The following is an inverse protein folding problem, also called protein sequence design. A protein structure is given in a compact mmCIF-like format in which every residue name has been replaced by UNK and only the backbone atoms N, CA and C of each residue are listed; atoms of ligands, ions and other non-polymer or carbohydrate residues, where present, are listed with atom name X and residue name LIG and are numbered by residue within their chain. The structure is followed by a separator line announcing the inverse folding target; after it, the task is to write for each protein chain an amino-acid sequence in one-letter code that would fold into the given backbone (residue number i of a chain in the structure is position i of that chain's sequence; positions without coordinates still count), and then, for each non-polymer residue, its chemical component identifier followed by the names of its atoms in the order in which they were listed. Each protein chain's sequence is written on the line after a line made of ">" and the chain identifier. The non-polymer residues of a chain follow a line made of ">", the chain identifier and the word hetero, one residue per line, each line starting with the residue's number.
data_IF_078968141535
#
_entry.id   IF_078968141535
#
_cell.length_a   1.000
_cell.length_b   1.000
_cell.length_c   1.000
_cell.angle_alpha   90.00
_cell.angle_beta   90.00
_cell.angle_gamma   90.00
#
_symmetry.space_group_name_H-M   'P 1'
#
loop_
_entity.id
_entity.type
_entity.pdbx_description
1 polymer ?
#
# COMPACT_ATOMS: atom_id res chain seq x y z
N UNK A 1 3.47 4.69 -0.86
CA UNK A 1 2.53 3.81 -2.01
C UNK A 1 1.31 5.10 -2.79
N UNK A 2 1.84 6.29 -3.59
CA UNK A 2 0.52 7.24 -4.07
C UNK A 2 -0.08 6.63 -5.02
N UNK A 3 -0.43 7.71 -5.72
CA UNK A 3 -1.37 7.44 -6.82
C UNK A 3 -0.55 7.25 -7.91
N UNK A 4 0.67 8.25 -8.08
CA UNK A 4 1.99 7.71 -9.20
C UNK A 4 2.99 7.33 -9.28
N UNK A 5 3.83 7.42 -7.84
CA UNK A 5 4.48 6.76 -6.93
C UNK A 5 4.77 5.60 -5.92
N UNK A 6 5.87 5.62 -5.65
CA UNK A 6 6.38 4.57 -4.58
C UNK A 6 7.52 4.65 -4.03
N UNK A 7 7.43 5.34 -2.86
CA UNK A 7 8.35 5.69 -2.21
C UNK A 7 8.67 4.63 -1.21
N UNK A 8 9.93 4.37 -0.94
CA UNK A 8 10.77 3.37 0.06
C UNK A 8 11.64 3.88 0.68
N UNK A 9 11.47 3.73 2.29
CA UNK A 9 12.46 4.88 3.43
C UNK A 9 12.59 3.84 4.21
N UNK A 10 14.06 3.52 4.33
CA UNK A 10 14.37 3.01 5.19
C UNK A 10 15.18 4.44 6.37
N UNK A 11 14.57 4.70 7.82
CA UNK A 11 15.19 5.00 8.81
C UNK A 11 15.92 4.52 9.56
N UNK A 12 17.00 5.26 10.40
CA UNK A 12 17.91 4.42 11.61
C UNK A 12 18.06 6.33 12.13
N UNK A 13 17.42 6.08 13.85
CA UNK A 13 17.59 6.97 14.73
C UNK A 13 17.25 8.62 14.34
N UNK A 14 15.65 8.01 13.43
CA UNK A 14 15.04 9.49 12.77
C UNK A 14 15.76 10.10 11.57
N UNK A 15 17.13 9.68 11.19
CA UNK A 15 17.69 10.17 9.87
C UNK A 15 17.14 8.73 8.71
N UNK A 16 16.84 9.42 7.41
CA UNK A 16 17.09 8.42 6.41
C UNK A 16 17.95 7.85 6.04
N UNK A 17 18.06 6.47 5.99
CA UNK A 17 19.77 5.73 5.60
C UNK A 17 19.70 5.28 4.13
N UNK A 18 18.42 5.25 3.79
CA UNK A 18 18.06 4.70 1.96
C UNK A 18 16.57 5.60 2.07
N UNK A 19 16.59 5.91 0.37
CA UNK A 19 15.55 6.78 -0.10
C UNK A 19 15.29 6.44 -1.28
N UNK A 20 14.29 5.99 -2.24
CA UNK A 20 14.20 5.12 -3.71
C UNK A 20 12.92 5.60 -3.78
N UNK A 21 12.56 7.19 -5.11
CA UNK A 21 11.21 6.81 -5.52
C UNK A 21 11.30 6.15 -6.68
N UNK A 22 10.25 5.57 -6.56
CA UNK A 22 9.60 4.30 -8.33
C UNK A 22 8.26 5.48 -8.85
N UNK A 23 8.65 5.33 -10.21
CA UNK A 23 7.64 5.82 -10.85
C UNK A 23 6.15 4.60 -10.90
N UNK A 24 5.61 3.96 -9.72
CA UNK A 24 5.21 3.13 -9.56
C UNK A 24 4.22 3.08 -8.50
N UNK A 25 2.79 3.87 -8.81
CA UNK A 25 1.72 3.89 -7.75
C UNK A 25 0.31 3.10 -8.10
N UNK A 26 -0.52 3.37 -7.13
CA UNK A 26 -1.59 2.77 -7.93
C UNK A 26 -2.38 3.07 -8.93
N UNK A 27 -2.23 4.07 -9.40
CA UNK A 27 -3.42 5.06 -10.35
C UNK A 27 -2.33 4.45 -11.68
N UNK A 28 -1.21 4.02 -11.69
CA UNK A 28 -0.30 3.66 -12.35
C UNK A 28 -0.69 2.42 -13.26
N UNK A 29 -0.85 1.66 -12.10
CA UNK A 29 -1.16 0.19 -12.26
C UNK A 29 -2.02 -0.02 -12.64
N UNK A 30 -3.45 0.73 -12.46
CA UNK A 30 -4.76 0.27 -12.90
C UNK A 30 -4.61 0.52 -14.02
N UNK A 31 -3.82 1.68 -14.51
CA UNK A 31 -4.40 2.75 -16.30
C UNK A 31 -3.52 1.70 -16.98
N UNK A 32 -2.20 1.71 -16.91
CA UNK A 32 -1.73 0.20 -17.46
C UNK A 32 -1.84 -1.04 -17.49
N UNK A 33 -1.92 -1.62 -16.12
CA UNK A 33 -1.98 -3.26 -16.12
C UNK A 33 -3.13 -4.03 -15.89
N UNK A 34 -4.15 -2.99 -15.46
CA UNK A 34 -5.69 -3.63 -14.42
C UNK A 34 -6.46 -3.25 -15.82
N UNK A 35 -6.67 -2.12 -17.08
CA UNK A 35 -7.65 -1.87 -17.66
C UNK A 35 -8.75 -1.53 -17.47
N UNK A 36 -9.97 -1.92 -17.64
CA UNK A 36 -11.11 -1.58 -17.35
C UNK A 36 -12.70 -2.50 -16.76
N UNK A 37 -13.18 -2.52 -16.31
CA UNK A 37 -13.60 -3.43 -15.56
C UNK A 37 -14.77 -4.20 -16.74
N UNK A 38 -15.16 -5.64 -16.62
CA UNK A 38 -14.69 -6.64 -15.76
C UNK A 38 -13.17 -6.42 -15.88
N UNK A 39 -12.55 -6.21 -14.95
CA UNK A 39 -11.05 -6.62 -14.58
C UNK A 39 -10.51 -8.27 -14.70
N UNK A 40 -9.94 -8.51 -15.99
CA UNK A 40 -9.23 -9.85 -16.54
C UNK A 40 -8.65 -10.26 -15.80
N UNK A 41 -8.61 -11.69 -15.10
CA UNK A 41 -7.22 -12.29 -14.30
C UNK A 41 -6.19 -12.73 -14.93
N UNK A 42 -5.60 -12.31 -16.02
CA UNK A 42 -4.81 -12.35 -16.95
C UNK A 42 -4.07 -10.77 -16.94
N UNK A 43 -4.62 -10.50 -16.91
CA UNK A 43 -4.06 -8.54 -16.28
C UNK A 43 -3.87 -8.53 -14.99
N UNK A 44 -4.65 -8.85 -14.10
CA UNK A 44 -4.12 -9.11 -12.68
C UNK A 44 -2.92 -10.02 -13.03
N UNK A 45 -2.44 -10.87 -13.26
CA UNK A 45 -1.38 -11.90 -12.95
C UNK A 45 -0.15 -11.01 -14.15
N UNK A 46 -0.39 -10.29 -15.26
CA UNK A 46 0.95 -9.51 -15.64
C UNK A 46 0.90 -8.30 -14.66
N UNK A 47 0.26 -7.89 -14.08
CA UNK A 47 0.55 -6.85 -12.88
C UNK A 47 1.28 -6.96 -12.37
N UNK A 48 0.82 -7.96 -11.57
CA UNK A 48 1.76 -8.69 -10.32
C UNK A 48 3.42 -9.10 -10.74
N UNK A 49 3.28 -9.59 -12.34
CA UNK A 49 4.60 -9.70 -12.60
C UNK A 49 5.50 -8.95 -12.42
N UNK A 50 5.10 -7.12 -13.35
CA UNK A 50 5.53 -6.56 -13.62
C UNK A 50 6.13 -5.56 -12.25
N UNK A 51 4.85 -5.09 -11.37
CA UNK A 51 4.92 -4.83 -9.89
C UNK A 51 6.29 -5.51 -9.13
N UNK A 52 6.20 -7.05 -9.12
CA UNK A 52 7.30 -7.59 -8.28
C UNK A 52 8.79 -7.40 -9.42
N UNK A 53 9.05 -7.47 -10.26
CA UNK A 53 10.41 -7.01 -11.26
C UNK A 53 10.36 -5.75 -11.10
N UNK A 54 9.84 -4.33 -10.88
CA UNK A 54 10.34 -3.27 -10.61
C UNK A 54 10.85 -2.86 -9.49
N UNK A 55 9.79 -3.89 -8.33
CA UNK A 55 10.24 -3.76 -6.88
C UNK A 55 11.84 -4.39 -6.76
N UNK A 56 11.75 -5.34 -7.48
CA UNK A 56 13.17 -6.40 -6.96
C UNK A 56 13.91 -6.00 -6.19
N UNK A 57 15.00 -4.71 -7.33
CA UNK A 57 16.28 -3.92 -7.02
C UNK A 57 15.92 -3.07 -5.87
N UNK A 58 14.79 -2.76 -5.52
CA UNK A 58 14.82 -1.86 -4.49
C UNK A 58 14.68 -2.43 -3.22
N UNK A 59 13.50 -3.39 -3.37
CA UNK A 59 13.45 -4.27 -2.21
C UNK A 59 14.59 -5.05 -1.44
N UNK A 60 15.18 -5.55 -2.82
CA UNK A 60 16.87 -5.79 -2.15
C UNK A 60 17.91 -4.68 -1.68
N UNK A 61 17.44 -3.86 -1.72
CA UNK A 61 18.44 -2.50 -1.49
C UNK A 61 17.68 -2.23 0.41
N UNK A 62 16.39 -2.40 0.10
CA UNK A 62 16.24 -2.47 1.99
C UNK A 62 16.30 -3.37 2.80
N UNK A 63 16.34 -4.75 2.08
CA UNK A 63 16.54 -5.52 3.11
C UNK A 63 18.13 -5.70 3.47
N UNK A 64 19.00 -5.03 2.24
CA UNK A 64 21.12 -4.90 3.12
C UNK A 64 20.71 -3.76 4.07
N UNK A 65 20.07 -2.80 3.82
CA UNK A 65 20.51 -1.94 5.17
C UNK A 65 19.41 -2.65 6.08
N UNK A 66 18.79 -3.38 6.24
CA UNK A 66 17.89 -3.95 7.60
C UNK A 66 16.63 -3.04 8.15
N UNK A 67 15.74 -3.37 8.58
CA UNK A 67 14.53 -2.64 8.95
C UNK A 67 14.11 -3.82 10.30
N UNK A 68 13.27 -3.30 11.45
CA UNK A 68 12.98 -4.06 12.37
C UNK A 68 11.17 -4.19 12.63
N UNK A 69 11.40 -2.90 11.21
CA UNK A 69 9.42 -3.16 11.25
C UNK A 69 9.09 -2.08 10.17
N UNK A 70 7.97 -2.37 9.13
CA UNK A 70 7.57 -1.89 8.25
C UNK A 70 6.32 -1.37 8.74
N UNK A 71 6.24 0.06 7.81
CA UNK A 71 5.15 1.45 8.20
C UNK A 71 4.66 1.50 6.82
N UNK A 72 3.43 1.38 6.55
CA UNK A 72 2.69 1.52 5.39
C UNK A 72 1.71 3.43 5.39
N UNK A 73 2.20 3.99 4.53
CA UNK A 73 0.86 5.34 4.70
C UNK A 73 0.34 6.02 3.45
N UNK A 74 -0.40 6.82 2.95
CA UNK A 74 -1.22 6.22 2.36
C UNK A 74 -2.59 5.86 2.11
N UNK A 75 -3.54 6.39 1.42
CA UNK A 75 -4.92 5.63 1.39
C UNK A 75 -5.02 4.23 1.00
N UNK A 76 -4.48 3.95 0.24
CA UNK A 76 -4.28 2.59 -0.53
C UNK A 76 -3.95 1.81 1.22
N UNK A 77 -2.87 1.81 1.81
CA UNK A 77 -3.08 1.34 2.98
C UNK A 77 -3.60 1.19 4.28
N UNK A 78 -4.49 2.68 4.57
CA UNK A 78 -5.63 2.73 5.30
C UNK A 78 -6.56 2.30 4.61
N UNK A 79 -7.12 2.20 3.79
CA UNK A 79 -8.94 1.15 3.57
C UNK A 79 -8.30 -0.35 3.03
N UNK A 80 -7.18 -0.47 3.07
CA UNK A 80 -6.93 -1.79 3.05
C UNK A 80 -6.58 -2.41 4.40
N UNK A 81 -6.27 -1.55 5.82
CA UNK A 81 -6.62 -1.95 6.98
C UNK A 81 -8.13 -1.82 7.17
N UNK A 82 -8.52 -0.98 6.66
CA UNK A 82 -10.60 -0.92 7.09
C UNK A 82 -11.17 -2.11 6.50
N UNK A 83 -11.11 -2.50 5.69
CA UNK A 83 -11.82 -3.76 4.94
C UNK A 83 -11.11 -4.50 5.55
N UNK A 84 -10.25 -4.98 6.13
CA UNK A 84 -9.61 -6.07 6.74
C UNK A 84 -10.34 -6.14 8.26
N UNK A 85 -10.43 -5.09 8.79
CA UNK A 85 -10.59 -4.79 10.24
C UNK A 85 -12.54 -5.11 9.79
N UNK A 86 -13.23 -4.70 9.05
CA UNK A 86 -14.41 -4.87 8.59
C UNK A 86 -14.47 -6.41 7.91
N UNK A 87 -13.86 -6.72 7.74
CA UNK A 87 -14.04 -8.86 6.82
C UNK A 87 -13.97 -9.18 8.49
N UNK A 88 -13.73 -8.57 9.59
CA UNK A 88 -13.16 -9.25 11.30
C UNK A 88 -14.29 -8.74 12.29
N UNK A 89 -14.65 -7.87 11.74
CA UNK A 89 -15.96 -7.16 12.65
C UNK A 89 -15.77 -6.34 13.57
N UNK A 90 -13.94 -5.57 12.90
CA UNK A 90 -13.48 -4.85 14.04
C UNK A 90 -14.14 -3.30 13.80
N UNK A 91 -13.59 -2.17 14.79
CA UNK A 91 -13.96 -0.64 14.58
C UNK A 91 -13.39 -0.53 13.11
N UNK A 92 -13.85 0.76 12.11
CA UNK A 92 -12.87 0.81 11.43
C UNK A 92 -12.90 2.40 11.03
N UNK A 93 -13.06 3.24 11.96
CA UNK A 93 -13.10 4.45 12.13
C UNK A 93 -11.77 4.86 11.83
N UNK A 94 -10.86 4.72 12.86
CA UNK A 94 -9.18 4.78 12.88
C UNK A 94 -8.77 3.61 12.99
N UNK A 95 -7.85 3.33 11.89
CA UNK A 95 -6.63 2.36 11.58
C UNK A 95 -5.50 2.81 11.58
N UNK A 96 -5.28 4.13 12.36
CA UNK A 96 -3.73 4.64 12.93
C UNK A 96 -2.74 3.72 13.77
N UNK A 97 -1.59 3.07 13.99
CA UNK A 97 -1.14 2.03 14.43
C UNK A 97 -1.59 0.58 14.25
N UNK A 98 -2.81 0.14 13.53
CA UNK A 98 -3.48 -0.46 12.99
C UNK A 98 -2.04 -1.62 12.65
N UNK A 99 -1.96 -2.57 13.15
CA UNK A 99 -1.11 -3.71 12.65
C UNK A 99 -1.66 -4.44 11.14
N UNK A 100 -2.12 -4.65 10.34
CA UNK A 100 -2.02 -5.36 9.33
C UNK A 100 -1.18 -5.98 8.64
N UNK A 101 -1.63 -7.33 9.35
CA UNK A 101 -0.87 -8.48 9.16
C UNK A 101 -0.65 -8.91 7.72
N UNK A 102 0.21 -9.55 6.82
CA UNK A 102 0.54 -9.86 5.70
C UNK A 102 -0.73 -10.65 5.18
N UNK A 103 -1.76 -11.77 6.09
CA UNK A 103 -2.21 -12.61 5.63
C UNK A 103 -3.79 -12.48 5.43
N UNK A 104 -4.01 -11.31 6.62
CA UNK A 104 -5.06 -10.30 6.29
C UNK A 104 -5.30 -9.49 4.74
N UNK A 105 -3.78 -8.67 4.24
CA UNK A 105 -3.67 -8.09 3.24
C UNK A 105 -3.84 -8.89 1.83
N UNK A 106 -3.50 -9.93 2.11
CA UNK A 106 -3.20 -11.15 1.24
C UNK A 106 -4.91 -11.73 1.00
N UNK A 107 -5.74 -11.72 1.96
CA UNK A 107 -7.40 -12.28 2.36
C UNK A 107 -8.16 -10.83 1.53
N UNK A 108 -7.85 -9.71 1.79
CA UNK A 108 -8.04 -8.18 1.14
C UNK A 108 -7.67 -7.94 -0.75
N UNK A 109 -7.10 -8.61 -0.73
CA UNK A 109 -6.32 -8.76 -2.59
C UNK A 109 -6.90 -9.59 -2.75
N UNK A 110 -7.21 -10.63 -2.58
CA UNK A 110 -8.06 -11.91 -3.18
C UNK A 110 -9.27 -11.22 -3.48
N UNK A 111 -10.22 -10.68 -2.31
CA UNK A 111 -11.45 -10.25 -2.43
C UNK A 111 -11.18 -9.03 -3.64
N UNK A 112 -10.53 -8.19 -3.55
CA UNK A 112 -10.63 -7.57 -4.63
C UNK A 112 -10.17 -7.95 -5.93
N UNK A 113 -9.17 -8.94 -6.09
CA UNK A 113 -9.16 -9.70 -7.89
C UNK A 113 -10.51 -10.46 -7.87
N UNK A 114 -10.91 -10.96 -6.99
CA UNK A 114 -12.40 -11.46 -7.05
C UNK A 114 -13.80 -10.57 -7.67
N UNK A 115 -13.25 -9.39 -7.21
CA UNK A 115 -14.30 -8.45 -7.55
C UNK A 115 -13.93 -7.93 -8.93
N UNK A 116 -14.53 -7.93 -10.20
CA UNK A 116 -13.80 -8.10 -11.03
C UNK A 116 -14.48 -6.76 -11.62
N UNK A 117 -15.68 -6.01 -11.27
CA UNK A 117 -16.54 -4.86 -11.56
C UNK A 117 -16.51 -4.50 -10.81
N UNK A 118 -16.60 -2.91 -10.83
CA UNK A 118 -16.88 -1.54 -9.67
C UNK A 118 -17.76 -2.29 -8.58
N UNK A 119 -18.75 -1.95 -8.97
CA UNK A 119 -20.01 -2.58 -8.65
C UNK A 119 -19.76 -4.09 -7.34
N UNK A 120 -18.80 -4.74 -7.60
CA UNK A 120 -18.51 -5.68 -6.71
C UNK A 120 -17.71 -5.50 -5.81
N UNK A 121 -16.25 -4.13 -6.05
CA UNK A 121 -15.69 -3.85 -5.06
C UNK A 121 -16.26 -2.74 -3.97
N UNK A 122 -17.45 -2.00 -4.63
CA UNK A 122 -18.50 -1.07 -3.43
C UNK A 122 -19.13 -1.93 -2.66
N UNK A 123 -19.61 -3.21 -3.23
CA UNK A 123 -20.04 -4.29 -2.08
C UNK A 123 -19.38 -4.72 -0.73
N UNK A 124 -17.91 -4.30 -1.10
CA UNK A 124 -16.85 -4.92 -0.31
C UNK A 124 -16.90 -4.28 1.02
N UNK A 125 -17.57 -4.52 2.27
CA UNK A 125 -17.12 -4.07 3.56
C UNK A 125 -15.93 -3.49 3.91
N UNK A 126 -16.23 -1.81 4.22
CA UNK A 126 -15.63 -1.19 4.68
C UNK A 126 -14.52 0.08 3.27
N UNK A 127 -15.16 -0.24 2.14
CA UNK A 127 -15.19 0.04 0.94
C UNK A 127 -14.80 1.02 1.23
N UNK A 128 -14.74 2.18 0.42
CA UNK A 128 -14.22 3.82 -0.08
C UNK A 128 -14.81 4.03 -1.34
N UNK A 129 -16.26 4.48 -1.86
CA UNK A 129 -16.52 4.94 -2.78
C UNK A 129 -15.59 5.72 -3.61
N UNK A 130 -15.14 6.38 -3.47
CA UNK A 130 -13.88 7.09 -4.26
C UNK A 130 -12.81 6.28 -4.93
N UNK A 131 -12.57 5.02 -4.25
CA UNK A 131 -11.52 4.85 -4.33
C UNK A 131 -11.10 3.26 -5.05
N UNK A 132 -12.78 2.78 -5.48
CA UNK A 132 -12.80 1.47 -5.84
C UNK A 132 -12.21 0.86 -6.95
N UNK A 133 -12.02 1.86 -7.89
CA UNK A 133 -10.93 1.83 -9.17
C UNK A 133 -9.82 1.56 -8.97
N UNK A 134 -9.06 1.83 -7.94
CA UNK A 134 -7.44 2.18 -7.76
C UNK A 134 -7.17 1.39 -6.71
N UNK A 135 -7.80 0.72 -5.52
CA UNK A 135 -7.75 0.41 -4.74
C UNK A 135 -6.76 -1.17 -4.68
N UNK A 136 -7.05 -1.91 -5.51
CA UNK A 136 -6.22 -3.01 -6.04
C UNK A 136 -5.57 -2.73 -7.05
N UNK A 137 -5.18 -1.54 -7.75
CA UNK A 137 -3.36 -1.16 -8.19
C UNK A 137 -2.23 -0.93 -6.81
N UNK A 138 -3.02 0.00 -5.85
CA UNK A 138 -2.36 -0.01 -4.70
C UNK A 138 -1.82 -1.13 -3.92
N UNK A 139 -3.04 -1.66 -3.82
CA UNK A 139 -3.06 -3.79 -2.80
C UNK A 139 -2.05 -4.12 -3.53
N UNK A 140 -1.98 -4.60 -4.62
CA UNK A 140 -1.18 -5.19 -5.29
C UNK A 140 0.62 -4.71 -4.94
N UNK A 141 1.02 -3.62 -4.98
CA UNK A 141 2.24 -3.06 -4.67
C UNK A 141 2.53 -3.20 -3.30
N UNK A 142 1.25 -3.09 -2.49
CA UNK A 142 1.61 -3.06 -0.74
C UNK A 142 2.08 -4.66 -0.85
N UNK A 143 1.11 -5.33 -1.61
CA UNK A 143 1.18 -7.24 -1.31
C UNK A 143 2.79 -7.36 -1.58
N UNK A 144 3.29 -6.81 -3.09
CA UNK A 144 4.24 -7.61 -3.61
C UNK A 144 5.46 -6.86 -2.64
N UNK A 145 5.64 -5.59 -1.57
CA UNK A 145 6.12 -5.23 -1.04
C UNK A 145 6.52 -6.43 0.11
N UNK A 146 5.48 -6.30 1.10
CA UNK A 146 5.21 -7.55 1.92
C UNK A 146 6.29 -8.75 1.46
N UNK A 147 5.45 -9.26 0.61
CA UNK A 147 6.38 -10.59 0.32
C UNK A 147 7.90 -10.79 -0.28
N UNK A 148 8.34 -9.41 -0.81
CA UNK A 148 9.55 -9.37 -1.41
C UNK A 148 10.58 -9.32 -0.48
N UNK A 149 9.74 -8.24 0.92
CA UNK A 149 10.37 -7.63 2.06
C UNK A 149 10.45 -9.18 3.40
N UNK A 150 9.19 -9.77 3.00
CA UNK A 150 9.34 -10.91 3.70
C UNK A 150 9.10 -10.44 5.33
N UNK A 151 7.80 -9.50 4.81
CA UNK A 151 7.17 -8.95 6.21
C UNK A 151 6.17 -9.56 7.03
N UNK A 152 5.89 -9.52 8.11
CA UNK A 152 5.01 -10.05 9.32
C UNK A 152 3.34 -9.34 8.79
N UNK A 153 3.72 -7.55 8.21
CA UNK A 153 2.88 -7.31 8.30
C UNK A 153 3.04 -5.37 7.97
N UNK A 154 2.21 -4.74 7.87
CA UNK A 154 2.66 -3.14 8.04
C UNK A 154 1.78 -2.26 9.01
N UNK A 155 2.38 -1.61 10.04
CA UNK A 155 1.55 -0.91 10.76
C UNK A 155 1.20 0.35 9.61
N UNK A 156 -0.23 0.57 10.13
CA UNK A 156 -0.73 1.75 9.37
C UNK A 156 -0.52 2.74 10.14
N UNK A 157 0.03 3.81 9.19
CA UNK A 157 0.07 5.30 9.46
C UNK A 157 -0.99 6.33 8.59
N UNK A 158 -2.02 6.62 9.41
CA UNK A 158 -3.02 7.97 9.11
C UNK A 158 -2.20 9.22 8.83
N UNK A 159 -0.66 9.46 8.89
CA UNK A 159 0.11 10.65 8.47
C UNK A 159 1.05 10.41 7.24
N UNK A 160 1.13 11.29 6.18
CA UNK A 160 1.44 11.15 5.21
C UNK A 160 2.58 12.45 5.03
N UNK A 161 3.29 12.80 3.96
CA UNK A 161 3.92 14.05 3.47
C UNK A 161 3.43 15.20 4.32
N UNK A 162 1.99 15.79 4.49
CA UNK A 162 1.48 16.79 5.03
C UNK A 162 2.10 16.83 6.00
N UNK A 163 1.91 15.82 7.12
CA UNK A 163 2.15 15.88 8.31
C UNK A 163 3.74 16.21 8.55
N UNK A 164 4.82 15.43 7.73
CA UNK A 164 6.01 15.14 7.92
C UNK A 164 6.84 16.73 7.77
N UNK A 165 5.97 17.39 6.62
CA UNK A 165 6.39 18.49 6.30
C UNK A 165 5.97 19.76 7.32
N UNK A 166 5.04 19.77 8.20
CA UNK A 166 5.29 20.29 9.08
C UNK A 166 5.64 19.65 10.50
N UNK A 167 5.94 18.80 10.76
CA UNK A 167 6.85 18.46 11.58
C UNK A 167 8.64 19.05 11.55
N UNK A 168 8.74 18.95 9.71
CA UNK A 168 9.94 19.34 9.45
C UNK A 168 10.00 20.71 9.66
N UNK A 169 9.16 21.45 9.44
CA UNK A 169 9.17 23.28 9.22
C UNK A 169 9.47 23.35 10.84
N UNK A 170 8.18 22.40 11.66
CA UNK A 170 7.99 23.03 12.99
C UNK A 170 9.82 22.54 14.13
N UNK A 171 10.64 21.50 13.52
CA UNK A 171 11.33 21.42 13.84
C UNK A 171 12.86 22.43 13.36
N UNK A 172 12.80 23.02 12.42
CA UNK A 172 13.65 24.26 11.87
C UNK A 172 13.52 25.46 12.53
N UNK A 173 12.15 25.53 12.71
CA UNK A 173 11.66 26.88 13.41
C UNK A 173 12.20 27.06 14.88
N UNK A 174 12.35 25.58 15.63
CA UNK A 174 12.36 25.52 17.31
C UNK A 174 13.54 25.07 17.45
N UNK A 175 15.26 24.67 16.34
CA UNK A 175 16.24 24.48 16.51
C UNK A 175 17.02 25.84 16.02
#
# INVERSE_FOLDING_TARGET
>A
VGGGSTELVVGRGGRPVLTASLPLGALTVCRRWLGADPIARHRVRAARRFIAGALRARAGAVERFGFTAAVGTGGSIQRLARIAAALKGAPTEDVHGHFLDTKALDAVVERLVHARTQAERLALPGMDPDRADTLLGGALIFQALAHLLRLDGWRVSMTALRTGLLVDTHRRAVG
#
